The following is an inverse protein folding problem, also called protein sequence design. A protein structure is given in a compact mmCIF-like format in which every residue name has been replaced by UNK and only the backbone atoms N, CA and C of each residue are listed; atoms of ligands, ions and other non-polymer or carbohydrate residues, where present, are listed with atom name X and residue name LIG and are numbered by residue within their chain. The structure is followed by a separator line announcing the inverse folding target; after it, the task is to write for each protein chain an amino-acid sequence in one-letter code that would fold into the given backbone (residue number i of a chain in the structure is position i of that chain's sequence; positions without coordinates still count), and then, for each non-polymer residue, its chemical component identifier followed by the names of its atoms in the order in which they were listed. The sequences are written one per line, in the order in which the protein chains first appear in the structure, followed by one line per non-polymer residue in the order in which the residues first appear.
data_IF_916580582350
#
_entry.id   IF_916580582350
#
_cell.length_a   1.000
_cell.length_b   1.000
_cell.length_c   1.000
_cell.angle_alpha   90.00
_cell.angle_beta   90.00
_cell.angle_gamma   90.00
#
_symmetry.space_group_name_H-M   'P 1'
#
loop_
_entity.id
_entity.type
_entity.pdbx_description
1 polymer ?
#
# COMPACT_ATOMS: atom_id res chain seq x y z
N UNK A 1 89.78 51.91 -7.60
CA UNK A 1 89.80 51.07 -7.03
C UNK A 1 88.74 50.39 -6.56
N UNK A 2 88.95 48.47 -6.64
CA UNK A 2 87.86 47.69 -6.28
C UNK A 2 86.85 47.53 -6.78
N UNK A 3 86.90 46.33 -7.82
CA UNK A 3 85.87 45.22 -7.74
C UNK A 3 84.62 44.63 -8.52
N UNK A 4 85.15 43.38 -9.38
CA UNK A 4 84.66 42.80 -9.35
C UNK A 4 83.18 41.88 -8.80
N UNK A 5 82.70 41.74 -9.98
CA UNK A 5 81.16 41.39 -9.90
C UNK A 5 80.99 40.02 -10.81
N UNK A 6 81.11 38.67 -10.85
CA UNK A 6 80.68 37.59 -11.60
C UNK A 6 79.22 37.78 -12.02
N UNK A 7 78.81 36.81 -13.07
CA UNK A 7 77.39 36.91 -13.48
C UNK A 7 77.22 36.12 -14.92
N UNK A 8 77.91 35.88 -15.88
CA UNK A 8 77.56 34.96 -16.79
C UNK A 8 77.09 33.28 -16.27
N UNK A 9 75.77 33.85 -16.71
CA UNK A 9 75.09 32.21 -16.67
C UNK A 9 73.67 32.27 -16.17
N UNK A 10 72.44 31.42 -17.25
CA UNK A 10 71.12 31.32 -17.20
C UNK A 10 70.62 31.71 -18.32
N UNK A 11 71.05 32.06 -19.20
CA UNK A 11 69.44 32.34 -20.61
C UNK A 11 70.64 31.52 -21.55
N UNK A 12 70.07 30.14 -21.90
CA UNK A 12 69.61 29.52 -23.23
C UNK A 12 69.19 28.00 -22.88
N UNK A 13 69.31 27.60 -21.67
CA UNK A 13 68.83 26.11 -21.53
C UNK A 13 67.22 25.71 -21.16
N UNK A 14 66.72 26.58 -21.61
CA UNK A 14 65.09 26.70 -20.82
C UNK A 14 63.90 25.79 -21.98
N UNK A 15 64.05 26.39 -22.90
CA UNK A 15 62.81 26.23 -24.24
C UNK A 15 62.87 24.97 -24.70
N UNK A 16 63.86 23.88 -24.61
CA UNK A 16 63.53 22.60 -25.35
C UNK A 16 62.85 21.52 -25.16
N UNK A 17 63.22 21.27 -23.58
CA UNK A 17 62.52 20.18 -22.73
C UNK A 17 61.37 19.98 -22.54
N UNK A 18 60.06 20.59 -23.29
CA UNK A 18 58.56 20.40 -22.17
C UNK A 18 58.26 19.31 -23.85
N UNK A 19 58.54 19.57 -25.51
CA UNK A 19 57.76 18.42 -26.14
C UNK A 19 57.72 16.88 -26.08
N UNK A 20 58.99 16.61 -25.60
CA UNK A 20 59.38 15.16 -25.69
C UNK A 20 58.74 14.21 -24.71
N UNK A 21 58.45 14.71 -23.34
CA UNK A 21 57.75 14.17 -22.57
C UNK A 21 56.17 13.35 -22.77
N UNK A 22 55.67 14.37 -22.87
CA UNK A 22 53.73 13.99 -23.36
C UNK A 22 53.76 13.02 -24.30
N UNK A 23 54.77 12.66 -25.44
CA UNK A 23 54.50 11.58 -26.39
C UNK A 23 54.79 10.48 -25.81
N UNK A 24 55.47 10.48 -25.17
CA UNK A 24 56.44 8.96 -24.42
C UNK A 24 54.96 8.02 -23.94
N UNK A 25 54.70 9.08 -22.66
CA UNK A 25 53.05 8.36 -21.64
C UNK A 25 52.18 7.81 -22.69
N UNK A 26 52.07 8.67 -23.63
CA UNK A 26 50.88 7.61 -24.25
C UNK A 26 50.95 6.54 -24.72
N UNK A 27 52.48 6.13 -25.59
CA UNK A 27 53.13 4.83 -26.11
C UNK A 27 52.82 3.88 -24.92
N UNK A 28 52.99 3.70 -23.70
CA UNK A 28 53.04 2.42 -22.87
C UNK A 28 51.70 2.24 -22.07
N UNK A 29 50.22 2.72 -22.66
CA UNK A 29 49.44 2.52 -22.27
C UNK A 29 49.03 0.89 -22.27
N UNK A 30 49.14 0.17 -21.64
CA UNK A 30 49.09 -1.07 -21.68
C UNK A 30 47.75 -1.49 -22.97
N UNK A 31 47.77 -2.69 -24.21
CA UNK A 31 47.08 -2.79 -24.97
C UNK A 31 45.49 -3.31 -24.42
N UNK A 32 45.52 -3.55 -23.50
CA UNK A 32 44.20 -4.42 -22.68
C UNK A 32 43.38 -3.05 -22.25
N UNK A 33 43.70 -1.62 -22.17
CA UNK A 33 42.71 -0.83 -21.76
C UNK A 33 41.52 -0.55 -22.91
N UNK A 34 42.30 -1.06 -24.10
CA UNK A 34 40.96 -1.01 -25.63
C UNK A 34 40.09 -1.96 -25.09
N UNK A 35 40.33 -3.45 -24.68
CA UNK A 35 39.50 -4.57 -24.19
C UNK A 35 38.91 -4.00 -22.94
N UNK A 36 39.50 -3.63 -21.94
CA UNK A 36 38.89 -3.29 -20.49
C UNK A 36 37.61 -2.20 -20.96
N UNK A 37 38.15 -1.22 -22.30
CA UNK A 37 36.78 0.22 -22.22
C UNK A 37 35.46 -0.64 -22.65
N UNK A 38 36.31 -1.51 -23.84
CA UNK A 38 34.97 -2.03 -24.81
C UNK A 38 34.21 -3.21 -24.09
N UNK A 39 34.67 -4.02 -22.82
CA UNK A 39 34.11 -4.72 -21.69
C UNK A 39 33.00 -4.18 -20.86
N UNK A 40 33.64 -3.16 -20.57
CA UNK A 40 32.63 -2.35 -19.77
C UNK A 40 31.07 -1.23 -20.39
N UNK A 41 31.33 -1.34 -21.78
CA UNK A 41 30.42 -0.83 -22.66
C UNK A 41 29.64 -1.40 -22.94
N UNK A 42 30.40 -3.16 -23.64
CA UNK A 42 29.25 -3.95 -23.11
C UNK A 42 28.85 -4.66 -22.31
N UNK A 43 28.80 -4.15 -20.77
CA UNK A 43 28.52 -4.79 -19.61
C UNK A 43 27.17 -3.79 -19.65
N UNK A 44 27.79 -2.24 -19.81
CA UNK A 44 26.69 -1.06 -19.60
C UNK A 44 25.38 -1.41 -20.76
N UNK A 45 25.47 -1.97 -22.24
CA UNK A 45 24.43 -2.41 -23.04
C UNK A 45 23.78 -3.34 -22.17
N UNK A 46 24.45 -4.49 -22.33
CA UNK A 46 23.56 -5.46 -21.63
C UNK A 46 23.07 -5.30 -20.35
N UNK A 47 22.85 -4.69 -18.96
CA UNK A 47 22.91 -4.38 -18.03
C UNK A 47 21.62 -3.43 -18.30
N UNK A 48 21.76 -2.42 -19.44
CA UNK A 48 20.39 -2.01 -19.86
C UNK A 48 19.44 -2.30 -20.68
N UNK A 49 19.62 -3.14 -21.92
CA UNK A 49 18.62 -4.10 -22.33
C UNK A 49 18.26 -5.30 -21.64
N UNK A 50 18.64 -6.06 -20.61
CA UNK A 50 18.45 -6.59 -19.73
C UNK A 50 17.76 -6.11 -18.37
N UNK A 51 17.48 -4.29 -18.61
CA UNK A 51 16.89 -3.94 -17.32
C UNK A 51 15.62 -4.31 -17.44
N UNK A 52 14.88 -4.53 -16.30
CA UNK A 52 13.12 -5.63 -16.05
C UNK A 52 12.47 -4.12 -16.42
N UNK A 53 11.79 -3.89 -17.26
CA UNK A 53 10.31 -3.29 -17.49
C UNK A 53 9.83 -2.56 -15.93
N UNK A 54 9.89 -1.41 -16.08
CA UNK A 54 9.07 -0.86 -14.83
C UNK A 54 7.78 -1.76 -14.36
N UNK A 55 7.39 -1.94 -12.90
CA UNK A 55 6.37 -2.07 -12.91
C UNK A 55 5.46 -1.28 -13.11
N UNK A 56 3.88 -2.18 -13.32
CA UNK A 56 3.29 -1.42 -14.22
C UNK A 56 2.75 -0.22 -13.47
N UNK A 57 2.40 1.05 -13.47
CA UNK A 57 2.02 2.14 -12.86
C UNK A 57 0.75 1.83 -11.79
N UNK A 58 0.72 1.94 -10.68
CA UNK A 58 0.08 1.75 -9.05
C UNK A 58 -1.49 2.54 -9.94
N UNK A 59 -2.35 1.59 -11.07
CA UNK A 59 -3.68 2.56 -10.87
C UNK A 59 -4.42 2.44 -10.28
N UNK A 60 -5.11 3.68 -9.70
CA UNK A 60 -5.77 3.98 -8.60
C UNK A 60 -7.09 2.85 -9.44
N UNK A 61 -7.41 1.92 -8.12
CA UNK A 61 -8.96 1.01 -8.96
C UNK A 61 -9.84 1.92 -8.55
N UNK A 62 -10.75 2.30 -9.52
CA UNK A 62 -11.54 2.92 -9.70
C UNK A 62 -12.76 1.93 -8.90
N UNK A 63 -13.07 2.08 -7.88
CA UNK A 63 -14.24 1.74 -6.88
C UNK A 63 -15.48 2.29 -7.55
N UNK A 64 -16.07 1.22 -7.12
CA UNK A 64 -17.80 1.95 -7.81
C UNK A 64 -18.34 2.65 -6.27
N UNK A 65 -19.30 3.81 -6.55
CA UNK A 65 -19.46 4.70 -5.33
C UNK A 65 -19.90 4.00 -4.16
N UNK A 66 -20.36 2.62 -4.05
CA UNK A 66 -21.06 1.64 -2.59
C UNK A 66 -19.59 1.46 -2.16
N UNK A 67 -20.04 1.43 -0.76
CA UNK A 67 -19.00 0.89 -0.27
C UNK A 67 -19.82 0.21 1.49
N UNK A 68 -18.99 -1.11 2.04
CA UNK A 68 -19.14 -1.68 2.58
C UNK A 68 -18.11 -1.78 3.71
N UNK A 69 -18.37 -1.19 4.74
CA UNK A 69 -18.20 -1.59 6.35
C UNK A 69 -17.64 -2.44 7.34
N UNK A 70 -17.07 -2.67 7.91
CA UNK A 70 -16.85 -3.36 8.97
C UNK A 70 -16.59 -2.90 10.47
N UNK A 71 -17.30 -3.43 11.37
CA UNK A 71 -17.21 -3.19 12.84
C UNK A 71 -16.39 -3.89 13.51
N UNK A 72 -15.11 -3.75 14.13
CA UNK A 72 -14.84 -5.17 14.88
C UNK A 72 -14.31 -4.97 16.42
N UNK A 73 -14.19 -6.00 17.36
CA UNK A 73 -13.40 -5.46 18.43
C UNK A 73 -12.16 -4.78 18.38
N UNK A 74 -11.74 -4.76 19.24
CA UNK A 74 -9.70 -4.03 19.66
C UNK A 74 -8.87 -5.14 18.51
N UNK A 75 -9.43 -6.36 18.31
CA UNK A 75 -8.40 -7.32 17.56
C UNK A 75 -7.86 -7.16 16.32
N UNK A 76 -9.22 -6.13 15.71
CA UNK A 76 -9.23 -6.02 14.15
C UNK A 76 -9.84 -6.66 13.46
N UNK A 77 -9.05 -7.14 12.26
CA UNK A 77 -9.78 -7.98 11.32
C UNK A 77 -8.26 -9.57 11.78
N UNK A 78 -7.95 -9.82 12.45
CA UNK A 78 -7.14 -10.31 12.84
C UNK A 78 -7.82 -11.42 14.03
N UNK A 79 -8.79 -11.01 14.78
CA UNK A 79 -9.90 -11.40 15.53
C UNK A 79 -10.46 -12.65 14.92
N UNK A 80 -10.39 -14.06 15.20
CA UNK A 80 -11.04 -15.29 14.57
C UNK A 80 -12.05 -15.15 14.22
N UNK A 81 -13.03 -14.56 14.99
CA UNK A 81 -14.25 -14.00 14.58
C UNK A 81 -14.69 -13.26 13.44
N UNK A 82 -13.39 -12.33 12.98
CA UNK A 82 -13.86 -10.99 11.92
C UNK A 82 -13.02 -11.45 10.71
N UNK A 83 -11.88 -12.44 11.04
CA UNK A 83 -11.04 -13.02 9.98
C UNK A 83 -11.77 -13.49 8.78
N UNK A 84 -13.41 -14.55 8.83
CA UNK A 84 -13.78 -14.99 8.02
C UNK A 84 -14.77 -13.89 7.58
N UNK A 85 -15.35 -13.15 8.18
CA UNK A 85 -16.29 -11.77 7.43
C UNK A 85 -15.72 -11.30 6.73
N UNK A 86 -14.12 -10.69 7.07
CA UNK A 86 -13.30 -9.76 6.37
C UNK A 86 -12.37 -10.57 5.03
N UNK A 87 -12.72 -11.61 5.59
CA UNK A 87 -11.85 -12.13 3.72
C UNK A 87 -13.28 -12.78 2.89
N UNK A 88 -14.33 -12.52 3.66
CA UNK A 88 -15.44 -12.71 2.55
C UNK A 88 -15.34 -10.92 1.48
N UNK A 89 -15.80 -10.27 2.44
CA UNK A 89 -16.08 -8.74 2.34
C UNK A 89 -14.73 -8.84 1.01
N UNK A 90 -13.67 -8.94 1.10
CA UNK A 90 -12.46 -8.57 0.41
C UNK A 90 -12.36 -9.55 -1.04
N UNK A 91 -12.93 -10.93 -0.76
CA UNK A 91 -13.60 -11.55 -2.59
C UNK A 91 -14.43 -10.79 -2.97
N UNK A 92 -15.43 -10.16 -2.69
CA UNK A 92 -16.33 -9.58 -3.27
C UNK A 92 -16.09 -8.10 -3.54
N UNK A 93 -15.34 -7.45 -2.95
CA UNK A 93 -14.40 -6.64 -3.33
C UNK A 93 -13.85 -6.49 -4.95
N UNK A 94 -12.82 -7.53 -4.46
CA UNK A 94 -12.19 -8.12 -5.60
C UNK A 94 -12.60 -7.98 -6.87
N UNK A 95 -14.30 -9.21 -7.00
CA UNK A 95 -14.85 -9.00 -7.91
C UNK A 95 -15.93 -8.02 -8.33
N UNK A 96 -16.20 -6.89 -7.78
CA UNK A 96 -17.22 -6.38 -7.71
C UNK A 96 -17.04 -4.81 -7.83
N UNK A 97 -15.69 -4.84 -7.16
CA UNK A 97 -14.89 -3.11 -7.02
C UNK A 97 -15.72 -2.53 -5.97
N UNK A 98 -16.65 -3.20 -5.21
CA UNK A 98 -17.29 -2.63 -4.33
C UNK A 98 -16.26 -1.88 -3.33
N UNK A 99 -16.00 -0.86 -2.47
CA UNK A 99 -15.14 -0.29 -1.76
C UNK A 99 -15.41 -1.37 -0.25
N UNK A 100 -14.46 -2.04 0.49
CA UNK A 100 -14.07 -2.41 1.39
C UNK A 100 -13.47 -2.05 2.33
N UNK A 101 -14.08 -1.57 4.01
CA UNK A 101 -12.92 -0.36 4.84
C UNK A 101 -13.83 -1.76 6.01
N UNK A 102 -12.72 -1.30 7.20
CA UNK A 102 -12.98 -1.49 8.49
C UNK A 102 -12.87 -0.64 9.92
N UNK A 103 -13.23 -0.61 10.73
CA UNK A 103 -12.73 -0.06 11.89
C UNK A 103 -13.20 -0.82 12.84
N UNK A 104 -11.89 -0.53 14.10
CA UNK A 104 -11.76 -1.29 14.87
C UNK A 104 -12.32 0.02 16.44
N UNK A 105 -13.09 -1.13 17.19
CA UNK A 105 -13.04 -0.16 18.52
C UNK A 105 -12.21 0.16 19.54
N UNK A 106 -12.24 1.11 19.76
CA UNK A 106 -10.20 1.66 20.07
C UNK A 106 -11.23 2.19 21.43
N UNK A 107 -10.38 1.18 22.76
CA UNK A 107 -10.86 1.53 23.99
C UNK A 107 -11.97 1.10 24.58
N UNK A 108 -12.95 0.85 25.63
CA UNK A 108 -13.60 0.01 26.24
C UNK A 108 -14.46 -0.60 25.24
N UNK A 109 -14.33 -2.12 25.33
CA UNK A 109 -15.51 -2.80 24.58
C UNK A 109 -16.81 -2.85 25.32
N UNK A 110 -17.74 -1.83 24.89
CA UNK A 110 -18.82 -2.02 25.60
C UNK A 110 -19.61 -1.26 24.32
N UNK A 111 -20.93 -1.89 24.51
CA UNK A 111 -22.05 -1.22 23.50
C UNK A 111 -21.71 0.53 23.26
N UNK A 112 -21.82 1.09 24.05
CA UNK A 112 -22.25 2.60 24.34
C UNK A 112 -20.91 3.15 23.82
N UNK A 113 -19.44 2.39 24.23
CA UNK A 113 -18.68 2.54 22.81
C UNK A 113 -18.37 2.46 21.76
N UNK A 114 -19.16 1.39 20.97
CA UNK A 114 -18.86 0.83 20.22
C UNK A 114 -20.30 1.60 19.12
N UNK A 115 -21.07 2.16 19.70
CA UNK A 115 -22.08 2.83 19.28
C UNK A 115 -21.88 4.08 18.41
N UNK A 116 -20.53 4.94 18.95
CA UNK A 116 -20.00 6.17 19.04
C UNK A 116 -19.14 5.87 17.32
N UNK A 117 -18.22 4.87 17.19
CA UNK A 117 -17.57 3.98 15.95
C UNK A 117 -18.55 3.80 14.81
N UNK A 118 -19.97 3.17 15.40
CA UNK A 118 -20.85 2.24 14.74
C UNK A 118 -21.49 4.12 13.92
N UNK A 119 -21.67 4.96 14.52
CA UNK A 119 -21.98 6.01 14.29
C UNK A 119 -21.53 6.86 12.86
N UNK A 120 -20.49 6.46 13.47
CA UNK A 120 -18.92 7.33 12.17
C UNK A 120 -19.21 7.01 10.96
N UNK A 121 -19.25 5.61 11.17
CA UNK A 121 -19.41 4.52 9.56
C UNK A 121 -20.79 5.05 8.73
N UNK A 122 -22.10 4.99 9.61
CA UNK A 122 -23.18 6.05 8.97
C UNK A 122 -23.11 7.14 8.97
N UNK A 123 -21.95 8.23 9.27
CA UNK A 123 -21.71 9.38 9.05
C UNK A 123 -20.78 9.36 7.80
N UNK A 124 -19.85 8.55 7.88
CA UNK A 124 -19.26 7.76 6.62
C UNK A 124 -19.80 7.26 5.39
N UNK A 125 -21.07 7.56 5.37
CA UNK A 125 -22.01 6.78 4.46
C UNK A 125 -21.77 5.54 3.79
N UNK A 126 -21.09 4.50 4.31
CA UNK A 126 -21.32 3.15 4.25
C UNK A 126 -23.24 2.70 3.62
N UNK A 127 -23.03 1.62 2.68
CA UNK A 127 -23.89 1.28 2.28
C UNK A 127 -24.56 0.60 3.40
N UNK A 128 -23.87 -0.42 3.70
CA UNK A 128 -24.03 -1.58 4.49
C UNK A 128 -23.01 -1.98 5.66
N UNK A 129 -23.37 -2.22 7.15
CA UNK A 129 -21.90 -1.99 8.13
C UNK A 129 -22.12 -3.24 8.68
N UNK A 130 -21.40 -4.03 8.50
CA UNK A 130 -21.54 -5.70 9.06
C UNK A 130 -20.40 -5.25 10.48
N UNK A 131 -21.30 -5.95 11.30
CA UNK A 131 -20.59 -5.85 12.61
C UNK A 131 -20.24 -7.39 13.17
N UNK A 132 -18.97 -7.51 13.93
CA UNK A 132 -18.30 -8.67 14.60
C UNK A 132 -17.73 -8.55 15.63
N UNK A 133 -18.04 -9.41 16.52
CA UNK A 133 -17.73 -9.22 18.16
C UNK A 133 -18.76 -9.12 19.08
N UNK A 134 -18.98 -8.77 20.40
CA UNK A 134 -19.63 -8.38 21.19
C UNK A 134 -20.39 -7.34 21.38
N UNK A 135 -19.44 -6.30 21.64
CA UNK A 135 -19.50 -4.61 21.75
C UNK A 135 -20.02 -4.30 20.46
N UNK A 136 -19.64 -4.07 19.06
CA UNK A 136 -19.97 -3.65 18.11
C UNK A 136 -21.69 -4.37 17.49
N UNK A 137 -21.67 -5.95 18.09
CA UNK A 137 -23.20 -6.56 18.35
C UNK A 137 -24.22 -5.89 18.65
N UNK A 138 -23.41 -5.30 19.95
CA UNK A 138 -24.47 -5.02 21.17
C UNK A 138 -25.40 -3.80 20.80
N UNK A 139 -24.35 -2.98 20.57
CA UNK A 139 -24.42 -1.99 20.06
C UNK A 139 -25.52 -1.57 19.10
N UNK A 140 -25.74 -2.63 18.31
CA UNK A 140 -26.84 -2.22 16.66
C UNK A 140 -28.09 -1.81 17.18
N UNK A 141 -28.56 -2.32 18.08
CA UNK A 141 -30.33 -1.95 18.62
C UNK A 141 -30.07 -0.83 18.54
N UNK A 142 -29.36 0.23 19.59
CA UNK A 142 -29.73 1.47 19.76
C UNK A 142 -29.13 2.33 18.64
N UNK A 143 -28.67 1.48 17.65
CA UNK A 143 -27.67 2.74 16.52
C UNK A 143 -29.00 2.32 15.51
N UNK A 144 -29.44 1.41 15.17
CA UNK A 144 -29.77 1.17 14.34
C UNK A 144 -31.55 1.73 13.98
N UNK A 145 -32.13 1.56 15.52
CA UNK A 145 -33.42 2.74 15.37
C UNK A 145 -33.08 4.06 15.47
N UNK A 146 -31.43 4.69 15.26
CA UNK A 146 -31.08 6.00 15.06
C UNK A 146 -31.16 6.19 13.69
N UNK A 147 -30.47 5.42 13.05
CA UNK A 147 -30.15 5.68 11.72
C UNK A 147 -31.32 4.34 10.57
N UNK A 148 -32.81 4.78 10.88
CA UNK A 148 -33.58 3.73 9.90
C UNK A 148 -33.58 3.61 8.71
N UNK A 149 -32.77 4.66 7.77
CA UNK A 149 -32.11 4.20 6.64
C UNK A 149 -30.67 3.47 6.02
N UNK A 150 -29.97 3.45 7.10
CA UNK A 150 -28.60 2.08 7.20
C UNK A 150 -29.14 0.94 7.43
N UNK A 151 -27.88 -0.33 6.90
CA UNK A 151 -28.40 -1.05 6.80
C UNK A 151 -27.29 -2.11 7.70
N UNK A 152 -27.72 -2.41 8.54
CA UNK A 152 -26.56 -3.74 9.42
C UNK A 152 -26.90 -4.99 9.65
N UNK A 153 -26.08 -5.55 9.62
CA UNK A 153 -25.31 -7.11 9.64
C UNK A 153 -24.89 -7.63 10.75
N UNK A 154 -25.63 -7.92 11.74
CA UNK A 154 -24.51 -8.34 13.30
C UNK A 154 -24.09 -10.04 12.60
N UNK A 155 -23.28 -10.53 13.26
CA UNK A 155 -22.26 -11.75 13.02
C UNK A 155 -22.06 -12.00 14.27
N UNK A 156 -23.57 -12.81 14.97
CA UNK A 156 -23.48 -13.43 16.66
C UNK A 156 -24.60 -13.18 16.81
N UNK A 157 -24.56 -13.08 17.99
CA UNK A 157 -26.40 -12.91 18.72
C UNK A 157 -26.53 -11.79 18.61
N UNK A 158 -28.11 -11.83 18.16
CA UNK A 158 -28.23 -10.16 17.90
C UNK A 158 -29.61 -10.20 17.92
N UNK A 159 -30.67 -9.28 18.06
CA UNK A 159 -32.10 -9.64 18.11
C UNK A 159 -32.15 -8.76 16.55
N UNK A 160 -32.64 -9.35 15.38
CA UNK A 160 -33.17 -8.93 14.08
C UNK A 160 -34.35 -7.53 13.99
N UNK A 161 -34.24 -6.67 13.07
CA UNK A 161 -34.66 -5.99 12.97
C UNK A 161 -35.03 -5.01 11.71
N UNK A 162 -35.91 -4.42 11.31
CA UNK A 162 -36.40 -3.65 10.02
C UNK A 162 -35.17 -3.52 8.94
N UNK A 163 -34.11 -3.24 9.83
CA UNK A 163 -32.75 -2.51 9.29
C UNK A 163 -31.47 -3.27 9.52
N UNK A 164 -31.58 -4.48 10.78
CA UNK A 164 -30.78 -5.25 10.76
C UNK A 164 -31.19 -6.68 10.63
N UNK A 165 -29.98 -7.02 9.62
CA UNK A 165 -29.82 -8.69 9.44
C UNK A 165 -28.89 -9.52 10.47
N UNK A 166 -29.54 -10.38 11.21
CA UNK A 166 -28.57 -11.44 12.06
C UNK A 166 -28.47 -12.87 11.11
N UNK A 167 -26.44 -13.13 11.85
CA UNK A 167 -26.14 -14.39 10.75
C UNK A 167 -25.48 -14.59 12.07
N UNK A 168 -25.68 -16.31 12.27
CA UNK A 168 -25.05 -17.05 12.77
C UNK A 168 -23.83 -17.10 12.28
N UNK A 169 -22.62 -17.26 13.32
CA UNK A 169 -21.33 -17.46 13.44
C UNK A 169 -20.41 -18.33 13.80
N UNK A 170 -21.51 -19.68 13.69
CA UNK A 170 -20.97 -20.96 14.23
C UNK A 170 -20.00 -21.37 12.95
N UNK A 171 -20.54 -21.42 11.66
CA UNK A 171 -19.20 -21.75 10.69
C UNK A 171 -18.59 -20.76 10.06
N UNK A 172 -17.36 -20.82 10.32
CA UNK A 172 -16.59 -19.46 9.65
C UNK A 172 -16.54 -19.74 7.50
N UNK A 173 -16.85 -21.27 7.41
CA UNK A 173 -16.92 -20.66 5.90
C UNK A 173 -18.48 -20.55 5.26
N UNK A 174 -19.57 -20.50 6.51
CA UNK A 174 -20.82 -20.00 5.72
C UNK A 174 -20.83 -18.45 6.38
N UNK A 175 -20.40 -17.85 7.27
CA UNK A 175 -19.84 -16.86 7.51
C UNK A 175 -19.07 -15.61 6.60
N UNK A 176 -18.10 -16.27 6.07
CA UNK A 176 -17.23 -15.84 4.61
C UNK A 176 -17.95 -15.89 3.23
N UNK A 177 -18.87 -16.59 3.19
CA UNK A 177 -19.89 -16.58 1.90
C UNK A 177 -21.40 -15.76 2.24
N UNK A 178 -21.59 -15.78 3.94
CA UNK A 178 -22.46 -14.61 3.83
C UNK A 178 -21.87 -13.48 3.63
N UNK A 179 -20.88 -12.67 4.10
CA UNK A 179 -20.21 -11.58 4.38
C UNK A 179 -20.03 -11.47 2.62
N UNK A 180 -19.52 -11.95 1.72
CA UNK A 180 -19.29 -11.87 0.48
C UNK A 180 -20.24 -11.74 -0.42
N UNK A 181 -21.73 -12.03 -0.29
CA UNK A 181 -22.82 -12.46 -0.64
C UNK A 181 -23.30 -10.87 -0.30
N UNK A 182 -23.30 -10.52 0.90
CA UNK A 182 -23.92 -8.84 1.19
C UNK A 182 -23.08 -7.94 0.67
N UNK A 183 -21.89 -8.08 0.43
CA UNK A 183 -21.42 -7.11 -0.10
C UNK A 183 -21.62 -7.12 -1.53
N UNK A 184 -21.44 -8.35 -2.33
CA UNK A 184 -21.32 -8.66 -4.07
C UNK A 184 -23.13 -8.16 -4.00
N UNK A 185 -23.94 -8.11 -3.36
CA UNK A 185 -25.56 -7.54 -3.39
C UNK A 185 -25.43 -5.85 -3.68
N UNK A 186 -24.58 -5.03 -3.17
CA UNK A 186 -24.60 -3.92 -3.59
C UNK A 186 -24.19 -3.55 -4.53
N UNK A 187 -23.33 -3.94 -5.64
CA UNK A 187 -23.05 -4.03 -7.07
C UNK A 187 -24.15 -3.87 -7.85
N UNK A 188 -25.55 -4.69 -7.45
CA UNK A 188 -26.22 -4.81 -8.49
C UNK A 188 -27.53 -4.37 -7.77
N UNK A 189 -27.55 -3.45 -6.52
CA UNK A 189 -28.88 -2.79 -5.73
C UNK A 189 -28.80 -1.68 -6.72
N UNK A 190 -27.97 -0.76 -7.55
CA UNK A 190 -28.16 0.52 -8.31
C UNK A 190 -27.79 0.64 -10.06
N UNK A 191 -27.70 -1.20 -10.39
CA UNK A 191 -28.15 -0.86 -12.04
C UNK A 191 -29.16 -1.03 -12.25
#
# INVERSE_FOLDING_TARGET
MLGGGVGRRARDARRTRRGDAVVRWLRTRPLWWPVAAAALVAAVVVGWALWPEDEPEPRQREYRAETACLLTGAQGVTAPEARPVWAGMQEASLATRVKVQFLEVDGPQTAENAETFLASLVQGRCDVMLLVGEAPVDAVAATAARFPAARFVAFGAASPGPNVSVVDATDPAAVQREARDRVSALASAKD
#
